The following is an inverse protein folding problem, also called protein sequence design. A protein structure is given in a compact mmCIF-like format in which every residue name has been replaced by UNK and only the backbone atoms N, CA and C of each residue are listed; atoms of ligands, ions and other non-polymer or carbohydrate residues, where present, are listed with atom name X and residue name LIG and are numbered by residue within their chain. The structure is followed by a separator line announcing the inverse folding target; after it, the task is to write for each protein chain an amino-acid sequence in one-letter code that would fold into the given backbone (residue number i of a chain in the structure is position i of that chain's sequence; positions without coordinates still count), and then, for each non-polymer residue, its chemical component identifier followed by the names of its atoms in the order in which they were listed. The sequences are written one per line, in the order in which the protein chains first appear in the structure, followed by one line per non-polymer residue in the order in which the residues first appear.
data_IF_172229748165
#
_entry.id   IF_172229748165
#
_cell.length_a   1.000
_cell.length_b   1.000
_cell.length_c   1.000
_cell.angle_alpha   90.00
_cell.angle_beta   90.00
_cell.angle_gamma   90.00
#
_symmetry.space_group_name_H-M   'P 1'
#
loop_
_entity.id
_entity.type
_entity.pdbx_description
1 polymer ?
#
# COMPACT_ATOMS: atom_id res chain seq x y z
N UNK A 1 -34.22 24.68 -47.58
CA UNK A 1 -34.41 25.27 -46.17
C UNK A 1 -34.22 24.33 -45.10
N UNK A 2 -35.32 23.10 -45.64
CA UNK A 2 -35.42 21.86 -45.00
C UNK A 2 -33.94 20.87 -44.70
N UNK A 3 -32.82 20.65 -45.66
CA UNK A 3 -31.82 19.88 -45.41
C UNK A 3 -30.97 21.12 -44.60
N UNK A 4 -30.34 22.13 -43.94
CA UNK A 4 -30.24 22.41 -43.08
C UNK A 4 -30.82 22.13 -41.84
N UNK A 5 -31.72 22.42 -41.83
CA UNK A 5 -32.82 22.30 -40.67
C UNK A 5 -32.60 20.34 -39.97
N UNK A 6 -32.59 19.66 -40.79
CA UNK A 6 -32.23 17.98 -40.76
C UNK A 6 -30.92 18.00 -40.46
N UNK A 7 -30.08 18.98 -41.14
CA UNK A 7 -28.55 18.67 -40.57
C UNK A 7 -28.32 18.78 -39.22
N UNK A 8 -28.78 20.44 -38.68
CA UNK A 8 -28.43 20.90 -37.36
C UNK A 8 -29.09 19.58 -36.69
N UNK A 9 -30.41 19.20 -36.71
CA UNK A 9 -30.84 18.04 -35.60
C UNK A 9 -30.13 16.65 -35.77
N UNK A 10 -29.77 16.22 -36.79
CA UNK A 10 -28.84 15.14 -36.43
C UNK A 10 -26.91 15.56 -36.07
N UNK A 11 -26.95 16.74 -35.67
CA UNK A 11 -25.61 17.30 -35.29
C UNK A 11 -25.92 17.72 -33.55
N UNK A 12 -26.98 17.95 -33.56
CA UNK A 12 -27.64 18.23 -32.20
C UNK A 12 -27.68 16.69 -31.48
N UNK A 13 -28.31 15.61 -31.96
CA UNK A 13 -28.03 14.24 -31.58
C UNK A 13 -26.89 13.59 -31.79
N UNK A 14 -26.27 13.98 -31.93
CA UNK A 14 -24.52 14.06 -32.17
C UNK A 14 -23.87 14.39 -31.13
N UNK A 15 -24.09 15.62 -30.82
CA UNK A 15 -23.76 16.30 -29.42
C UNK A 15 -24.28 15.50 -28.13
N UNK A 16 -25.90 15.32 -27.95
CA UNK A 16 -26.10 14.80 -26.87
C UNK A 16 -25.51 13.07 -26.79
N UNK A 17 -25.10 12.84 -27.38
CA UNK A 17 -24.47 11.46 -27.41
C UNK A 17 -22.76 11.36 -26.98
N UNK A 18 -22.22 12.40 -27.52
CA UNK A 18 -21.15 13.23 -27.13
C UNK A 18 -21.10 13.52 -25.40
N UNK A 19 -22.08 14.54 -24.91
CA UNK A 19 -22.22 14.77 -23.82
C UNK A 19 -22.67 13.53 -22.81
N UNK A 20 -23.39 12.62 -23.37
CA UNK A 20 -23.32 11.13 -22.87
C UNK A 20 -22.25 10.66 -22.36
N UNK A 21 -21.49 10.60 -23.81
CA UNK A 21 -20.47 9.61 -23.44
C UNK A 21 -19.11 10.12 -22.34
N UNK A 22 -18.44 11.84 -22.73
CA UNK A 22 -18.15 12.84 -21.92
C UNK A 22 -18.57 12.41 -20.52
N UNK A 23 -19.71 12.51 -19.79
CA UNK A 23 -20.04 12.36 -18.81
C UNK A 23 -19.75 10.83 -17.54
N UNK A 24 -19.92 9.95 -18.83
CA UNK A 24 -19.71 8.35 -18.18
C UNK A 24 -17.92 8.09 -18.08
N UNK A 25 -17.26 9.06 -19.37
CA UNK A 25 -16.02 9.21 -18.70
C UNK A 25 -15.32 9.69 -17.59
N UNK A 26 -15.97 11.01 -17.24
CA UNK A 26 -15.96 11.79 -15.92
C UNK A 26 -16.06 11.12 -14.86
N UNK A 27 -16.95 10.44 -15.03
CA UNK A 27 -17.74 8.98 -13.99
C UNK A 27 -16.67 7.58 -13.95
N UNK A 28 -15.82 7.12 -14.42
CA UNK A 28 -15.13 6.34 -14.80
C UNK A 28 -13.80 6.61 -14.04
N UNK A 29 -13.78 8.26 -14.11
CA UNK A 29 -12.24 8.70 -13.74
C UNK A 29 -12.53 8.79 -12.44
N UNK A 30 -13.41 8.94 -11.99
CA UNK A 30 -14.07 9.22 -10.30
C UNK A 30 -13.51 7.95 -9.85
N UNK A 31 -14.12 7.25 -10.30
CA UNK A 31 -14.24 5.68 -9.73
C UNK A 31 -12.63 4.94 -9.60
N UNK A 32 -11.80 5.39 -10.93
CA UNK A 32 -10.53 5.28 -10.74
C UNK A 32 -9.57 5.65 -9.49
N UNK A 33 -10.04 7.16 -9.41
CA UNK A 33 -9.27 7.62 -8.16
C UNK A 33 -9.81 6.96 -7.15
N UNK A 34 -11.19 6.95 -6.85
CA UNK A 34 -11.01 6.02 -5.53
C UNK A 34 -10.60 4.86 -5.18
N UNK A 35 -10.30 4.18 -6.19
CA UNK A 35 -9.60 2.71 -5.87
C UNK A 35 -8.49 3.09 -5.88
N UNK A 36 -7.54 4.04 -6.90
CA UNK A 36 -5.98 3.91 -6.43
C UNK A 36 -5.83 4.70 -4.90
N UNK A 37 -7.00 5.35 -4.30
CA UNK A 37 -7.28 5.92 -2.90
C UNK A 37 -6.84 5.03 -1.94
N UNK A 38 -7.91 3.81 -1.94
CA UNK A 38 -8.01 2.61 -1.60
C UNK A 38 -6.91 1.91 -1.82
N UNK A 39 -6.24 1.40 -3.02
CA UNK A 39 -5.17 0.51 -3.19
C UNK A 39 -3.87 1.17 -2.00
N UNK A 40 -3.73 2.56 -2.29
CA UNK A 40 -2.88 3.31 -1.35
C UNK A 40 -2.95 3.28 -0.03
N UNK A 41 -4.00 3.63 0.44
CA UNK A 41 -3.70 3.40 1.99
C UNK A 41 -3.83 1.78 2.52
N UNK A 42 -4.28 0.63 1.61
CA UNK A 42 -4.09 -1.01 2.11
C UNK A 42 -2.91 -1.44 1.85
N UNK A 43 -2.08 -0.67 0.68
CA UNK A 43 -0.29 -1.47 0.90
C UNK A 43 0.26 -0.30 1.68
N UNK A 44 0.07 1.02 2.34
CA UNK A 44 0.31 1.78 3.57
C UNK A 44 0.19 0.86 4.87
N UNK A 45 -0.97 0.18 5.41
CA UNK A 45 -1.52 -0.43 6.41
C UNK A 45 -0.44 -1.82 6.20
N UNK A 46 -0.39 -2.48 5.19
CA UNK A 46 0.80 -3.79 4.70
C UNK A 46 2.11 -3.99 4.94
N UNK A 47 2.58 -2.21 4.54
CA UNK A 47 4.31 -2.04 4.92
C UNK A 47 3.98 -1.63 6.49
N UNK A 48 3.13 -1.59 7.21
CA UNK A 48 3.32 -0.87 8.39
C UNK A 48 3.50 -2.31 9.28
N UNK A 49 2.44 -3.03 9.24
CA UNK A 49 2.41 -4.27 9.99
C UNK A 49 3.63 -5.09 9.45
N UNK A 50 4.43 -5.21 8.52
CA UNK A 50 5.51 -6.01 7.92
C UNK A 50 6.80 -4.81 8.74
N UNK A 51 6.61 -3.87 9.04
CA UNK A 51 7.35 -2.86 9.61
C UNK A 51 7.70 -3.57 10.93
N UNK A 52 6.35 -3.98 12.13
CA UNK A 52 6.01 -3.98 13.01
C UNK A 52 6.49 -5.11 13.95
N UNK A 53 6.43 -6.18 12.60
CA UNK A 53 6.83 -7.54 12.88
C UNK A 53 8.45 -8.12 12.64
N UNK A 54 8.97 -6.95 11.85
CA UNK A 54 10.28 -7.03 11.88
C UNK A 54 10.91 -6.16 13.26
N UNK A 55 10.33 -5.13 13.79
CA UNK A 55 10.98 -4.86 15.04
C UNK A 55 10.71 -6.04 15.74
N UNK A 56 9.43 -6.86 16.13
CA UNK A 56 9.22 -7.79 17.52
C UNK A 56 10.45 -9.02 17.14
N UNK A 57 10.91 -9.19 15.82
CA UNK A 57 11.53 -10.21 15.35
C UNK A 57 13.46 -9.65 16.08
N UNK A 58 13.70 -8.19 15.88
CA UNK A 58 14.71 -7.75 16.15
C UNK A 58 14.89 -7.58 17.54
N UNK A 59 13.74 -7.30 18.58
CA UNK A 59 13.77 -7.63 19.41
C UNK A 59 14.21 -8.85 20.71
N UNK A 60 13.62 -9.61 19.75
CA UNK A 60 13.63 -11.23 20.21
C UNK A 60 15.15 -11.93 20.12
N UNK A 61 15.59 -11.49 18.82
CA UNK A 61 16.83 -11.53 18.40
C UNK A 61 17.94 -10.50 19.59
N UNK A 62 17.64 -9.67 19.91
CA UNK A 62 18.47 -8.84 20.74
C UNK A 62 18.70 -9.74 22.30
N UNK A 63 17.40 -10.07 22.76
CA UNK A 63 16.83 -10.52 23.60
C UNK A 63 17.89 -12.28 23.77
N UNK A 64 17.90 -12.60 22.93
CA UNK A 64 18.03 -14.10 22.81
C UNK A 64 20.10 -13.73 22.77
N UNK A 65 20.59 -12.53 22.24
CA UNK A 65 22.15 -12.39 22.03
C UNK A 65 22.37 -12.07 23.43
N UNK A 66 22.16 -11.48 23.98
CA UNK A 66 22.03 -10.82 25.19
C UNK A 66 22.01 -12.18 26.28
N UNK A 67 21.19 -13.49 26.49
CA UNK A 67 21.23 -14.39 27.16
C UNK A 67 22.16 -15.27 26.61
N UNK A 68 22.29 -15.23 25.37
CA UNK A 68 24.33 -15.92 24.75
C UNK A 68 25.17 -15.27 25.16
N UNK A 69 25.19 -13.98 25.36
CA UNK A 69 26.68 -13.22 25.60
C UNK A 69 26.80 -13.54 27.43
N UNK A 70 25.56 -13.76 28.16
CA UNK A 70 25.58 -13.69 29.24
C UNK A 70 26.25 -15.34 29.98
N UNK A 71 26.03 -16.05 28.83
CA UNK A 71 26.31 -17.57 29.51
C UNK A 71 27.47 -18.00 28.85
N UNK A 72 28.28 -17.23 28.15
CA UNK A 72 29.16 -17.21 27.29
C UNK A 72 30.50 -16.82 28.97
N UNK A 73 29.89 -15.50 29.33
CA UNK A 73 30.64 -14.83 29.93
C UNK A 73 31.03 -15.25 31.57
N UNK A 74 29.37 -16.17 31.90
CA UNK A 74 29.56 -16.87 33.05
C UNK A 74 30.54 -18.48 32.80
N UNK A 75 30.13 -18.48 31.90
CA UNK A 75 31.14 -20.32 31.44
C UNK A 75 32.56 -20.12 31.62
N UNK A 76 33.48 -18.58 31.36
CA UNK A 76 34.21 -18.47 30.95
C UNK A 76 34.58 -18.09 32.64
N UNK A 77 34.16 -17.26 33.45
CA UNK A 77 34.54 -17.26 34.58
C UNK A 77 34.32 -18.17 35.92
N UNK A 78 33.78 -19.22 35.56
CA UNK A 78 33.39 -20.77 35.66
C UNK A 78 34.98 -21.52 35.58
N UNK A 79 35.39 -21.24 35.08
CA UNK A 79 36.55 -22.25 34.06
C UNK A 79 38.08 -21.63 35.06
N UNK A 80 37.69 -19.97 35.48
CA UNK A 80 39.10 -19.49 35.89
C UNK A 80 38.69 -20.07 37.40
N UNK A 81 37.54 -20.53 38.12
CA UNK A 81 37.84 -21.06 39.39
C UNK A 81 38.44 -22.42 39.55
N UNK A 82 38.52 -23.02 38.37
CA UNK A 82 38.93 -24.54 38.81
C UNK A 82 40.63 -24.82 38.31
N UNK A 83 40.99 -23.54 38.33
CA UNK A 83 42.75 -23.79 37.76
C UNK A 83 43.68 -23.44 39.33
N UNK A 84 42.99 -23.01 40.23
CA UNK A 84 43.71 -22.90 41.84
C UNK A 84 43.94 -23.74 42.35
#
# INVERSE_FOLDING_TARGET
MSNFNDLVGEQLKTMDKLLFIQSEIERCQELESQILELQKETELETIQEEIQRMQEELMQIHDLFQKQTEEVIRSYQGKMHQTV
#
